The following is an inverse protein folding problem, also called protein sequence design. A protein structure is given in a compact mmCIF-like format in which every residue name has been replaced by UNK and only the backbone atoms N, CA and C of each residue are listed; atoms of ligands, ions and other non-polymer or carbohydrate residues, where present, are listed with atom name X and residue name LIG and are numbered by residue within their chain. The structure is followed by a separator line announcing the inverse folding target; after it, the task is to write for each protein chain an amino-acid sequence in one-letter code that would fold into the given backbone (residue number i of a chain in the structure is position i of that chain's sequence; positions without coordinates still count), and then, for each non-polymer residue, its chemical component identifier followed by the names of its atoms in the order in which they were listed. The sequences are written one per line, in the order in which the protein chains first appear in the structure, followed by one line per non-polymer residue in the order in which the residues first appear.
data_IF_323863035782
#
_entry.id   IF_323863035782
#
_cell.length_a   1.000
_cell.length_b   1.000
_cell.length_c   1.000
_cell.angle_alpha   90.00
_cell.angle_beta   90.00
_cell.angle_gamma   90.00
#
_symmetry.space_group_name_H-M   'P 1'
#
loop_
_entity.id
_entity.type
_entity.pdbx_description
1 polymer ?
#
# COMPACT_ATOMS: atom_id res chain seq x y z
N UNK A 1 -20.91 13.30 -66.46
CA UNK A 1 -21.59 13.43 -65.24
C UNK A 1 -21.26 11.99 -64.45
N UNK A 2 -20.94 11.13 -65.11
CA UNK A 2 -20.33 9.42 -64.39
C UNK A 2 -19.04 9.59 -63.88
N UNK A 3 -17.81 10.26 -64.59
CA UNK A 3 -16.85 10.19 -64.13
C UNK A 3 -16.87 10.85 -62.80
N UNK A 4 -17.12 12.30 -63.40
CA UNK A 4 -17.21 13.01 -61.58
C UNK A 4 -17.42 12.18 -60.54
N UNK A 5 -18.77 11.44 -60.45
CA UNK A 5 -19.09 11.02 -59.67
C UNK A 5 -17.88 9.76 -58.96
N UNK A 6 -17.51 9.04 -60.10
CA UNK A 6 -16.49 7.79 -59.51
C UNK A 6 -15.39 8.86 -58.40
N UNK A 7 -15.00 9.49 -59.29
CA UNK A 7 -13.66 10.96 -58.71
C UNK A 7 -14.45 11.09 -57.43
N UNK A 8 -15.01 11.40 -57.18
CA UNK A 8 -15.40 12.14 -56.31
C UNK A 8 -15.38 10.70 -55.13
N UNK A 9 -15.80 9.67 -55.45
CA UNK A 9 -16.37 8.24 -54.77
C UNK A 9 -15.07 7.54 -54.43
N UNK A 10 -13.68 7.92 -54.88
CA UNK A 10 -12.27 7.65 -54.99
C UNK A 10 -11.95 8.40 -54.28
N UNK A 11 -11.86 9.91 -54.30
CA UNK A 11 -11.41 10.74 -53.24
C UNK A 11 -12.18 10.61 -51.60
N UNK A 12 -13.07 10.50 -51.67
CA UNK A 12 -13.91 9.72 -50.15
C UNK A 12 -12.88 8.28 -49.75
N UNK A 13 -13.14 7.28 -50.58
CA UNK A 13 -12.53 6.11 -50.33
C UNK A 13 -11.21 6.14 -50.10
N UNK A 14 -10.32 7.09 -50.16
CA UNK A 14 -8.18 7.37 -49.99
C UNK A 14 -8.89 8.81 -48.38
N UNK A 15 -9.92 9.16 -48.53
CA UNK A 15 -9.73 9.95 -46.95
C UNK A 15 -10.51 9.10 -46.20
N UNK A 16 -10.93 8.03 -46.55
CA UNK A 16 -11.27 7.25 -45.25
C UNK A 16 -10.21 5.67 -45.11
N UNK A 17 -9.91 5.86 -46.10
CA UNK A 17 -8.61 4.80 -46.26
C UNK A 17 -7.19 5.44 -45.18
N UNK A 18 -7.03 6.68 -45.05
CA UNK A 18 -5.95 7.64 -44.34
C UNK A 18 -6.17 8.59 -43.15
N UNK A 19 -7.87 8.23 -43.02
CA UNK A 19 -8.45 9.12 -41.95
C UNK A 19 -8.39 7.78 -40.55
N UNK A 20 -8.84 6.83 -41.16
CA UNK A 20 -9.15 5.26 -40.27
C UNK A 20 -7.86 5.08 -39.86
N UNK A 21 -6.67 4.72 -40.33
CA UNK A 21 -5.69 4.59 -39.55
C UNK A 21 -5.29 5.96 -38.73
N UNK A 22 -5.29 6.77 -38.71
CA UNK A 22 -5.04 7.94 -38.04
C UNK A 22 -5.81 8.42 -36.77
N UNK A 23 -7.02 8.07 -36.95
CA UNK A 23 -7.96 7.67 -35.68
C UNK A 23 -7.86 6.47 -35.10
N UNK A 24 -6.99 5.55 -35.58
CA UNK A 24 -7.16 4.50 -35.08
C UNK A 24 -5.50 4.25 -34.14
N UNK A 25 -4.45 5.32 -34.42
CA UNK A 25 -3.48 5.88 -33.93
C UNK A 25 -3.96 6.67 -32.73
N UNK A 26 -5.04 7.71 -33.20
CA UNK A 26 -5.06 8.85 -31.60
C UNK A 26 -5.80 7.85 -30.96
N UNK A 27 -6.55 6.35 -30.75
CA UNK A 27 -7.26 5.86 -30.18
C UNK A 27 -6.40 4.70 -28.87
N UNK A 28 -5.29 4.97 -29.06
CA UNK A 28 -4.63 3.93 -28.16
C UNK A 28 -4.59 4.67 -27.06
N UNK A 29 -5.52 3.46 -26.10
CA UNK A 29 -5.75 3.60 -24.83
C UNK A 29 -4.24 3.73 -24.05
N UNK A 30 -3.84 4.37 -23.81
CA UNK A 30 -2.52 4.45 -23.31
C UNK A 30 -3.00 3.77 -21.75
N UNK A 31 -1.77 3.12 -21.09
CA UNK A 31 -2.12 2.45 -19.86
C UNK A 31 -1.23 2.41 -18.78
N UNK A 32 -1.06 2.63 -17.61
CA UNK A 32 -0.05 2.70 -16.61
C UNK A 32 0.66 1.12 -16.95
N UNK A 33 2.30 1.11 -16.86
CA UNK A 33 2.62 -0.31 -16.66
C UNK A 33 2.34 -1.34 -16.57
N UNK A 34 2.46 -1.98 -16.93
CA UNK A 34 1.94 -3.73 -16.70
C UNK A 34 2.27 -4.05 -15.28
N UNK A 35 1.18 -4.44 -14.59
CA UNK A 35 1.07 -4.63 -13.15
C UNK A 35 0.65 -3.87 -12.23
N UNK A 36 1.37 -2.40 -12.79
CA UNK A 36 0.99 -1.67 -11.65
C UNK A 36 -0.53 -1.85 -11.25
N UNK A 37 -1.09 -1.07 -10.30
CA UNK A 37 -2.28 -0.52 -9.65
C UNK A 37 -2.53 0.77 -8.60
N UNK A 38 -3.39 1.19 -9.43
CA UNK A 38 -3.60 2.89 -9.12
C UNK A 38 -5.18 2.36 -8.56
N UNK A 39 -5.28 3.24 -7.32
CA UNK A 39 -6.70 2.95 -7.32
C UNK A 39 -6.91 4.17 -5.77
N UNK A 40 -8.28 3.66 -5.31
CA UNK A 40 -8.91 4.42 -3.63
C UNK A 40 -9.20 3.56 -3.05
N UNK A 41 -9.55 3.63 -1.89
CA UNK A 41 -10.14 2.94 -0.55
C UNK A 41 -11.27 3.64 -0.59
N UNK A 42 -12.17 2.75 -0.20
CA UNK A 42 -13.42 3.27 0.30
C UNK A 42 -13.89 2.91 1.84
N UNK A 43 -13.38 4.14 2.48
CA UNK A 43 -13.89 3.87 3.66
C UNK A 43 -15.04 4.42 4.24
N UNK A 44 -16.52 4.74 3.57
CA UNK A 44 -18.08 5.29 3.61
C UNK A 44 -18.83 3.77 3.92
N UNK A 45 -20.36 3.76 4.17
CA UNK A 45 -20.77 2.87 4.65
C UNK A 45 -21.64 2.25 4.06
N UNK A 46 -21.90 2.41 2.79
CA UNK A 46 -23.41 2.55 1.89
C UNK A 46 -22.86 1.72 0.48
N UNK A 47 -23.37 1.09 0.06
CA UNK A 47 -23.25 0.80 -1.45
C UNK A 47 -23.81 1.65 -2.38
N UNK A 48 -24.26 2.65 -2.34
CA UNK A 48 -24.17 3.95 -2.87
C UNK A 48 -23.35 4.68 -2.88
N UNK A 49 -22.35 4.84 -2.01
CA UNK A 49 -21.63 5.94 -1.96
C UNK A 49 -20.34 5.14 -2.45
N UNK A 50 -20.19 3.47 -2.66
CA UNK A 50 -19.04 3.07 -2.82
C UNK A 50 -19.65 2.83 -4.66
N UNK A 51 -20.51 2.80 -5.23
CA UNK A 51 -20.71 2.96 -6.40
C UNK A 51 -20.62 4.30 -6.99
N UNK A 52 -21.10 5.10 -6.71
CA UNK A 52 -20.63 6.78 -6.72
C UNK A 52 -19.42 7.18 -7.05
N UNK A 53 -18.39 6.04 -5.63
CA UNK A 53 -17.07 6.74 -5.78
C UNK A 53 -16.58 6.00 -6.88
N UNK A 54 -16.66 4.47 -7.44
CA UNK A 54 -16.53 3.93 -8.33
C UNK A 54 -16.87 4.48 -9.58
N UNK A 55 -18.15 4.70 -10.06
CA UNK A 55 -18.62 5.86 -11.38
C UNK A 55 -17.62 7.06 -11.30
N UNK A 56 -17.23 7.62 -10.49
CA UNK A 56 -16.03 8.68 -10.41
C UNK A 56 -14.59 8.66 -10.41
N UNK A 57 -14.26 6.85 -9.74
CA UNK A 57 -12.76 6.89 -10.77
C UNK A 57 -12.19 6.31 -11.67
N UNK A 58 -13.38 5.03 -12.00
CA UNK A 58 -12.83 4.61 -13.09
C UNK A 58 -12.40 4.40 -14.19
N UNK A 59 -12.31 5.78 -14.61
CA UNK A 59 -11.71 5.83 -16.14
C UNK A 59 -10.23 6.07 -15.64
N UNK A 60 -10.18 6.73 -14.79
CA UNK A 60 -8.52 6.69 -14.23
C UNK A 60 -8.05 5.95 -12.88
N UNK A 61 -8.37 4.77 -12.67
CA UNK A 61 -8.17 3.83 -12.03
C UNK A 61 -8.14 2.47 -12.30
N UNK A 62 -7.54 1.42 -11.47
CA UNK A 62 -7.77 -0.01 -12.03
C UNK A 62 -7.55 -1.14 -10.92
N UNK A 63 -7.45 0.12 -9.30
CA UNK A 63 -7.61 -0.72 -8.25
C UNK A 63 -8.83 -0.39 -7.02
N UNK A 64 -9.32 -1.26 -6.70
CA UNK A 64 -10.22 0.04 -5.35
C UNK A 64 -10.01 -1.29 -4.41
N UNK A 65 -10.15 -0.42 -2.95
CA UNK A 65 -9.79 -1.15 -1.60
C UNK A 65 -11.47 -1.03 -1.07
N UNK A 66 -12.07 -1.99 -0.56
CA UNK A 66 -13.04 -2.05 0.42
C UNK A 66 -13.02 -1.96 1.71
N UNK A 67 -12.97 -1.30 2.30
CA UNK A 67 -12.13 -0.25 3.45
C UNK A 67 -13.42 -0.32 4.67
N UNK A 68 -14.37 -0.98 5.11
CA UNK A 68 -15.20 -0.88 5.89
C UNK A 68 -15.54 -1.67 6.61
N UNK A 69 -15.80 -1.44 7.98
CA UNK A 69 -16.78 -2.35 9.11
C UNK A 69 -18.04 -2.85 8.59
N UNK A 70 -18.67 -1.76 8.22
CA UNK A 70 -20.20 -1.96 8.19
C UNK A 70 -20.55 -2.50 7.03
N UNK A 71 -19.76 -2.32 6.24
CA UNK A 71 -20.15 -3.27 4.67
C UNK A 71 -19.60 -4.81 4.70
N UNK A 72 -18.36 -4.64 5.20
CA UNK A 72 -17.58 -5.88 5.22
C UNK A 72 -18.50 -7.42 6.35
N UNK A 73 -18.89 -6.70 6.84
CA UNK A 73 -19.73 -7.30 7.88
C UNK A 73 -21.35 -7.68 7.13
N UNK A 74 -21.83 -7.21 5.72
CA UNK A 74 -22.80 -7.27 5.56
C UNK A 74 -22.40 -7.73 3.94
N UNK A 75 -23.20 -9.50 3.46
CA UNK A 75 -22.49 -10.30 2.99
C UNK A 75 -23.56 -9.51 1.43
N UNK A 76 -24.44 -8.74 1.64
CA UNK A 76 -25.13 -8.55 0.66
C UNK A 76 -24.69 -7.44 0.03
N UNK A 77 -24.33 -6.52 0.72
CA UNK A 77 -24.02 -5.23 0.92
C UNK A 77 -22.27 -5.19 0.11
N UNK A 78 -21.50 -5.98 0.58
CA UNK A 78 -19.90 -7.20 0.66
C UNK A 78 -20.24 -6.60 -1.14
N UNK A 79 -20.94 -8.09 -1.80
CA UNK A 79 -21.40 -8.99 -2.42
C UNK A 79 -21.70 -7.64 -3.74
N UNK A 80 -22.71 -7.06 -3.50
CA UNK A 80 -23.46 -5.95 -4.63
C UNK A 80 -21.89 -5.28 -5.25
N UNK A 81 -21.45 -4.57 -4.03
CA UNK A 81 -19.89 -3.84 -4.22
C UNK A 81 -18.55 -4.52 -4.96
N UNK A 82 -18.88 -5.61 -4.73
CA UNK A 82 -17.69 -6.45 -5.78
C UNK A 82 -18.08 -6.64 -6.69
N UNK A 83 -18.95 -6.71 -7.08
CA UNK A 83 -19.73 -7.36 -8.74
C UNK A 83 -20.23 -5.67 -9.17
N UNK A 84 -19.73 -4.66 -8.78
CA UNK A 84 -19.98 -3.34 -9.70
C UNK A 84 -18.28 -2.72 -9.96
N UNK A 85 -17.37 -2.75 -8.73
CA UNK A 85 -16.17 -2.90 -9.13
C UNK A 85 -15.55 -3.70 -10.24
N UNK A 86 -15.76 -5.45 -9.93
CA UNK A 86 -15.67 -6.23 -11.16
C UNK A 86 -16.36 -5.58 -12.55
N UNK A 87 -17.20 -5.20 -12.50
CA UNK A 87 -18.23 -4.96 -13.91
C UNK A 87 -17.82 -3.26 -14.29
N UNK A 88 -17.52 -2.80 -13.75
CA UNK A 88 -16.29 -1.08 -13.95
C UNK A 88 -14.92 -1.75 -14.11
N UNK A 89 -14.37 -3.28 -14.06
CA UNK A 89 -13.08 -3.31 -14.54
C UNK A 89 -12.23 -3.19 -13.63
N UNK A 90 -12.14 -2.67 -12.46
CA UNK A 90 -11.75 -2.53 -11.41
C UNK A 90 -11.03 -3.99 -10.54
N UNK A 91 -10.04 -4.26 -10.08
CA UNK A 91 -8.96 -5.11 -9.52
C UNK A 91 -9.51 -4.09 -8.07
N UNK A 92 -10.10 -5.37 -6.94
CA UNK A 92 -9.98 -5.08 -5.82
C UNK A 92 -9.65 -6.23 -4.79
N UNK A 93 -9.43 -5.67 -3.84
CA UNK A 93 -9.26 -6.30 -2.58
C UNK A 93 -10.11 -5.79 -1.31
N UNK A 94 -10.91 -6.45 -0.06
CA UNK A 94 -11.81 -6.49 0.70
C UNK A 94 -11.04 -6.23 2.08
N UNK A 95 -11.45 -5.75 2.88
CA UNK A 95 -11.17 -5.28 4.58
C UNK A 95 -11.54 -6.21 5.33
N UNK A 96 -11.02 -7.45 5.74
CA UNK A 96 -11.85 -8.35 6.93
C UNK A 96 -10.64 -7.79 8.20
N UNK A 97 -11.34 -7.37 9.28
CA UNK A 97 -10.30 -7.38 10.54
C UNK A 97 -10.49 -8.97 10.85
N UNK A 98 -10.85 -9.81 10.89
CA UNK A 98 -10.69 -11.17 10.91
C UNK A 98 -11.61 -11.99 10.40
N UNK A 99 -11.25 -13.16 10.03
CA UNK A 99 -12.51 -14.23 9.31
C UNK A 99 -12.58 -15.35 10.22
N UNK A 100 -13.16 -14.93 11.35
CA UNK A 100 -13.45 -16.26 12.02
C UNK A 100 -14.71 -16.99 12.15
N UNK A 101 -14.91 -18.41 12.35
CA UNK A 101 -16.19 -19.37 12.24
C UNK A 101 -16.81 -19.51 13.71
N UNK A 102 -15.97 -18.65 14.86
CA UNK A 102 -16.22 -18.54 16.02
C UNK A 102 -18.05 -17.73 16.46
N UNK A 103 -18.29 -17.77 17.76
CA UNK A 103 -19.87 -17.13 17.63
C UNK A 103 -19.79 -15.45 18.08
N UNK A 104 -18.51 -14.90 17.37
CA UNK A 104 -18.11 -13.33 17.43
C UNK A 104 -18.26 -13.26 15.83
N UNK A 105 -18.09 -14.13 15.25
CA UNK A 105 -17.86 -14.09 13.70
C UNK A 105 -19.26 -13.99 12.81
N UNK A 106 -18.54 -13.51 11.56
CA UNK A 106 -19.61 -13.62 10.70
C UNK A 106 -19.31 -15.20 9.63
N UNK A 107 -19.56 -16.14 9.91
CA UNK A 107 -19.49 -17.39 9.03
C UNK A 107 -19.31 -17.51 8.24
N UNK A 108 -20.14 -16.64 7.62
CA UNK A 108 -19.95 -16.29 5.76
C UNK A 108 -19.15 -15.87 5.39
N UNK A 109 -18.43 -15.23 6.09
CA UNK A 109 -17.46 -14.63 5.55
C UNK A 109 -16.11 -16.29 4.86
N UNK A 110 -15.71 -17.36 5.72
CA UNK A 110 -14.75 -18.33 4.93
C UNK A 110 -15.61 -19.15 3.66
N UNK A 111 -16.81 -19.02 3.81
CA UNK A 111 -17.50 -19.49 2.09
C UNK A 111 -17.61 -18.40 0.95
N UNK A 112 -17.49 -17.24 1.57
CA UNK A 112 -17.79 -16.39 0.56
C UNK A 112 -16.40 -15.72 -0.17
N UNK A 113 -15.28 -16.00 0.48
CA UNK A 113 -13.36 -16.33 0.46
C UNK A 113 -13.29 -17.27 -0.44
N UNK A 114 -13.57 -18.16 0.03
CA UNK A 114 -13.25 -19.78 -0.72
C UNK A 114 -13.70 -19.76 -2.38
N UNK A 115 -15.72 -18.36 -2.54
CA UNK A 115 -15.71 -18.65 -3.98
C UNK A 115 -15.59 -17.38 -4.47
N UNK A 116 -14.95 -16.15 -3.85
CA UNK A 116 -14.58 -15.40 -4.15
C UNK A 116 -13.64 -14.92 -5.47
N UNK A 117 -12.62 -16.25 -5.86
CA UNK A 117 -11.76 -16.96 -6.90
C UNK A 117 -12.80 -16.87 -8.07
N UNK A 118 -13.66 -17.98 -7.73
CA UNK A 118 -14.50 -18.25 -8.76
C UNK A 118 -15.43 -17.44 -9.72
N UNK A 119 -15.80 -16.61 -8.68
CA UNK A 119 -16.81 -15.75 -8.72
C UNK A 119 -16.33 -14.25 -9.72
N UNK A 120 -15.22 -14.00 -9.12
CA UNK A 120 -14.35 -12.78 -10.00
C UNK A 120 -13.40 -12.75 -10.62
N UNK A 121 -12.58 -14.24 -10.45
CA UNK A 121 -11.21 -14.29 -11.19
C UNK A 121 -10.49 -13.33 -10.77
N UNK A 122 -9.23 -12.93 -11.70
CA UNK A 122 -8.26 -12.01 -11.69
C UNK A 122 -9.00 -10.35 -10.91
N UNK A 123 -9.90 -10.12 -11.08
CA UNK A 123 -10.40 -9.09 -10.32
C UNK A 123 -10.02 -9.00 -8.86
N UNK A 124 -10.62 -10.46 -8.91
CA UNK A 124 -10.52 -10.41 -6.92
C UNK A 124 -8.94 -10.59 -6.60
N UNK A 125 -8.32 -9.43 -6.11
CA UNK A 125 -6.68 -9.84 -6.10
C UNK A 125 -6.67 -10.55 -4.14
N UNK A 126 -6.91 -10.06 -3.14
CA UNK A 126 -6.97 -10.64 -2.14
C UNK A 126 -7.84 -10.71 -0.78
N UNK A 127 -7.21 -10.18 0.34
CA UNK A 127 -7.94 -10.02 1.23
C UNK A 127 -7.07 -9.32 1.96
N UNK A 128 -7.47 -7.70 2.69
CA UNK A 128 -6.69 -7.26 3.07
C UNK A 128 -7.08 -7.46 4.83
N UNK A 129 -6.66 -7.85 5.50
CA UNK A 129 -6.64 -8.69 6.49
C UNK A 129 -5.72 -8.29 7.82
N UNK A 130 -6.51 -7.67 8.81
CA UNK A 130 -6.06 -6.92 10.35
C UNK A 130 -5.77 -5.64 9.48
N UNK A 131 -5.08 -4.78 10.31
CA UNK A 131 -5.26 -2.85 10.28
C UNK A 131 -3.77 -2.38 11.14
N UNK A 132 -2.46 -1.90 10.15
CA UNK A 132 -1.77 -1.69 11.45
C UNK A 132 -0.85 -2.20 11.96
N UNK A 133 -0.60 -3.61 12.14
CA UNK A 133 -0.17 -4.57 13.47
C UNK A 133 0.99 -4.08 13.92
N UNK A 134 2.03 -3.31 13.15
CA UNK A 134 3.37 -3.22 13.72
C UNK A 134 3.26 -1.84 14.21
N UNK A 135 2.08 -0.68 13.65
CA UNK A 135 2.25 0.27 13.71
C UNK A 135 1.85 0.30 15.51
N UNK A 136 0.54 -0.57 15.23
CA UNK A 136 -0.17 -1.01 16.89
C UNK A 136 0.63 -1.41 17.67
N UNK A 137 1.47 -2.18 17.31
CA UNK A 137 2.76 -2.57 18.62
C UNK A 137 3.75 -1.65 19.23
N UNK A 138 4.05 -0.89 18.07
CA UNK A 138 4.69 0.39 18.59
C UNK A 138 4.12 1.11 19.75
N UNK A 139 2.74 1.53 19.35
CA UNK A 139 1.90 2.51 20.07
C UNK A 139 1.64 1.78 21.10
N UNK A 140 1.16 0.96 21.60
CA UNK A 140 0.64 0.21 22.91
C UNK A 140 1.80 -0.70 23.36
N UNK A 141 2.51 -1.13 22.74
CA UNK A 141 3.70 -2.23 23.11
C UNK A 141 2.61 -4.04 23.87
N UNK A 142 1.27 -4.03 23.00
CA UNK A 142 0.19 -4.88 23.67
C UNK A 142 0.20 -5.47 22.31
N UNK A 143 0.29 -6.82 22.33
CA UNK A 143 -0.08 -7.54 20.80
C UNK A 143 -1.17 -8.48 22.00
N UNK A 144 -2.32 -7.97 21.61
CA UNK A 144 -3.66 -8.65 21.94
C UNK A 144 -4.11 -9.81 20.95
N UNK A 145 -3.50 -11.39 21.72
CA UNK A 145 -4.30 -12.67 21.67
C UNK A 145 -5.69 -12.87 22.10
N UNK A 146 -6.80 -12.59 20.95
CA UNK A 146 -8.32 -13.28 21.14
C UNK A 146 -8.51 -14.59 21.56
N UNK A 147 -8.25 -14.74 22.63
CA UNK A 147 -8.31 -16.76 22.84
C UNK A 147 -9.95 -16.49 23.69
N UNK A 148 -11.18 -16.66 23.32
CA UNK A 148 -12.19 -17.29 24.79
C UNK A 148 -12.78 -16.27 25.50
N UNK A 149 -12.78 -14.87 24.94
CA UNK A 149 -12.94 -13.80 25.81
C UNK A 149 -12.04 -13.25 26.73
N UNK A 150 -11.03 -13.96 26.81
CA UNK A 150 -9.92 -13.02 28.00
C UNK A 150 -8.81 -12.45 26.60
N UNK A 151 -8.69 -11.41 27.12
CA UNK A 151 -7.23 -11.10 26.15
C UNK A 151 -6.25 -11.32 27.38
N UNK A 152 -4.87 -11.35 26.48
CA UNK A 152 -3.93 -12.07 26.79
C UNK A 152 -2.76 -11.01 26.21
N UNK A 153 -1.68 -10.66 26.89
CA UNK A 153 -0.89 -9.17 26.34
C UNK A 153 0.22 -11.12 26.06
N UNK A 154 0.52 -10.86 24.78
CA UNK A 154 1.27 -11.93 24.16
C UNK A 154 3.07 -11.35 24.82
N UNK A 155 3.01 -10.04 24.95
CA UNK A 155 4.59 -9.44 25.40
C UNK A 155 5.10 -9.31 26.54
N UNK A 156 3.99 -9.96 27.49
CA UNK A 156 3.73 -9.83 28.93
C UNK A 156 5.41 -10.07 29.61
N UNK A 157 6.09 -11.24 29.22
CA UNK A 157 7.52 -11.82 29.70
C UNK A 157 8.63 -11.72 28.46
N UNK A 158 8.43 -10.73 27.99
CA UNK A 158 9.14 -10.47 26.85
C UNK A 158 10.51 -9.37 27.61
N UNK A 159 11.52 -10.01 26.86
CA UNK A 159 12.58 -8.85 27.67
C UNK A 159 14.14 -8.69 27.22
N UNK A 160 13.80 -9.45 25.55
CA UNK A 160 14.50 -8.97 24.44
C UNK A 160 14.35 -8.58 23.32
N UNK A 161 15.26 -7.93 22.52
CA UNK A 161 14.46 -7.51 21.25
C UNK A 161 14.29 -8.60 20.37
N UNK A 162 15.15 -9.56 20.59
CA UNK A 162 15.05 -11.11 19.65
C UNK A 162 13.73 -11.84 20.39
N UNK A 163 13.46 -11.80 21.74
CA UNK A 163 11.89 -12.58 21.95
C UNK A 163 11.12 -11.70 21.62
N UNK A 164 11.48 -10.67 21.56
CA UNK A 164 9.55 -9.32 20.80
C UNK A 164 9.38 -9.53 19.86
N UNK A 165 10.73 -9.72 18.41
CA UNK A 165 10.87 -10.00 16.82
C UNK A 165 9.80 -11.75 16.93
N UNK A 166 10.51 -12.55 17.75
CA UNK A 166 9.76 -13.93 17.54
C UNK A 166 8.59 -13.63 18.02
N UNK A 167 7.85 -13.22 18.91
CA UNK A 167 6.75 -13.43 19.13
C UNK A 167 5.89 -12.48 18.06
N UNK A 168 6.36 -11.48 17.80
CA UNK A 168 5.15 -10.92 16.74
C UNK A 168 5.12 -11.78 15.44
N UNK A 169 6.68 -12.24 14.93
CA UNK A 169 6.34 -12.83 13.72
C UNK A 169 5.52 -14.22 14.16
N UNK A 170 5.80 -15.18 15.41
CA UNK A 170 5.25 -16.05 15.00
C UNK A 170 3.79 -16.05 16.03
N UNK A 171 3.21 -15.24 16.59
CA UNK A 171 2.32 -14.94 16.91
C UNK A 171 1.00 -14.09 16.09
N UNK A 172 1.38 -13.11 15.45
CA UNK A 172 0.64 -12.77 14.47
C UNK A 172 -0.03 -13.45 13.42
N UNK A 173 0.95 -15.00 12.72
CA UNK A 173 -0.23 -15.35 11.70
C UNK A 173 -0.05 -16.55 11.98
N UNK A 174 -0.54 -16.88 13.89
CA UNK A 174 -1.02 -17.89 14.40
C UNK A 174 -2.88 -17.97 14.44
N UNK A 175 -3.60 -17.15 14.48
CA UNK A 175 -4.50 -16.33 13.86
C UNK A 175 -5.39 -17.61 13.12
N UNK A 176 -6.42 -17.55 13.02
CA UNK A 176 -7.52 -18.84 12.18
C UNK A 176 -7.83 -18.06 10.90
N UNK A 177 -7.86 -16.79 10.67
CA UNK A 177 -7.45 -15.79 9.34
C UNK A 177 -6.75 -16.20 8.66
N UNK A 178 -5.23 -15.94 9.06
CA UNK A 178 -4.14 -16.49 8.39
C UNK A 178 -3.71 -17.66 7.84
N UNK A 179 -3.88 -18.12 8.51
CA UNK A 179 -3.88 -19.97 8.04
C UNK A 179 -4.84 -20.61 7.05
N UNK A 180 -6.19 -19.75 7.35
CA UNK A 180 -6.96 -20.17 6.18
C UNK A 180 -6.81 -18.98 4.82
N UNK A 181 -6.43 -17.91 4.71
CA UNK A 181 -5.92 -17.22 3.57
C UNK A 181 -4.87 -17.89 3.25
N UNK A 182 -3.88 -18.42 3.63
CA UNK A 182 -2.47 -19.26 3.18
C UNK A 182 -2.98 -20.60 2.41
N UNK A 183 -3.94 -21.58 3.19
CA UNK A 183 -4.18 -22.75 2.64
C UNK A 183 -4.97 -22.55 1.59
N UNK A 184 -5.99 -21.38 1.14
CA UNK A 184 -6.67 -21.07 0.37
C UNK A 184 -5.19 -20.77 -1.21
N UNK A 185 -4.52 -20.12 -1.19
CA UNK A 185 -3.72 -19.42 -1.75
C UNK A 185 -3.73 -17.95 -2.02
N UNK A 186 -4.85 -17.83 -0.71
CA UNK A 186 -4.89 -15.61 -1.04
C UNK A 186 -4.23 -14.77 -0.69
N UNK A 187 -4.33 -14.06 -1.22
CA UNK A 187 -3.07 -13.02 -1.27
C UNK A 187 -3.37 -11.95 0.20
N UNK A 188 -2.49 -12.07 0.83
CA UNK A 188 -2.75 -11.34 1.99
C UNK A 188 -2.24 -9.53 2.28
N UNK A 189 -2.93 -8.90 2.06
CA UNK A 189 -2.89 -7.39 2.18
C UNK A 189 -2.84 -6.75 3.39
N UNK A 190 -1.53 -5.82 3.84
CA UNK A 190 -2.09 -4.83 4.87
C UNK A 190 -1.55 -3.52 4.53
N UNK A 191 -2.00 -2.47 5.24
CA UNK A 191 -1.38 -1.23 5.70
C UNK A 191 -0.71 -1.14 6.94
N UNK A 192 0.92 -0.46 6.65
CA UNK A 192 1.06 -0.32 8.37
C UNK A 192 1.78 1.26 8.19
N UNK A 193 2.72 1.80 9.41
CA UNK A 193 3.57 2.78 9.47
C UNK A 193 4.43 2.56 10.29
N UNK A 194 4.69 1.17 10.37
CA UNK A 194 5.60 1.08 11.21
C UNK A 194 6.47 -0.96 11.09
N UNK A 195 7.57 -1.40 11.35
CA UNK A 195 8.00 -2.84 11.61
C UNK A 195 7.26 -3.52 10.16
N UNK A 196 7.87 -3.01 8.92
CA UNK A 196 7.42 -3.69 7.78
C UNK A 196 8.01 -4.89 7.57
N UNK A 197 9.49 -4.81 8.08
CA UNK A 197 10.26 -6.00 8.09
C UNK A 197 9.90 -7.35 8.40
N UNK A 198 8.83 -7.21 9.61
CA UNK A 198 8.54 -8.49 10.68
C UNK A 198 7.18 -8.97 10.14
N UNK A 199 6.20 -7.67 9.25
CA UNK A 199 5.25 -7.96 8.85
C UNK A 199 5.23 -9.13 7.50
N UNK A 200 6.45 -8.85 7.07
CA UNK A 200 6.61 -9.69 5.93
C UNK A 200 7.09 -11.21 6.14
N UNK A 201 7.82 -10.75 7.57
CA UNK A 201 8.49 -12.40 8.35
C UNK A 201 7.00 -12.64 8.75
N UNK A 202 6.22 -12.36 9.29
CA UNK A 202 4.87 -12.77 9.83
C UNK A 202 4.10 -13.19 8.66
N UNK A 203 4.57 -13.03 7.37
CA UNK A 203 3.51 -13.62 6.09
C UNK A 203 2.64 -13.28 5.52
N UNK A 204 2.74 -11.75 5.46
CA UNK A 204 1.58 -10.87 4.62
C UNK A 204 2.48 -10.82 3.05
N UNK A 205 1.76 -10.72 2.32
CA UNK A 205 2.38 -10.58 0.96
C UNK A 205 2.49 -9.29 0.24
N UNK A 206 1.77 -8.25 0.74
CA UNK A 206 1.89 -6.77 0.06
C UNK A 206 1.51 -6.13 1.46
N UNK A 207 2.88 -5.14 1.05
CA UNK A 207 2.38 -4.56 2.59
C UNK A 207 1.75 -2.62 1.90
N UNK A 208 1.51 -2.04 2.24
CA UNK A 208 0.71 -0.77 1.82
C UNK A 208 1.58 0.24 2.72
N UNK A 209 2.61 0.89 2.75
CA UNK A 209 3.13 2.06 3.49
C UNK A 209 2.67 3.31 3.89
N UNK A 210 2.20 3.52 4.95
CA UNK A 210 1.03 4.50 4.69
C UNK A 210 2.14 6.16 4.90
N UNK A 211 1.46 6.81 3.71
CA UNK A 211 2.45 8.16 3.58
C UNK A 211 1.33 8.91 4.51
N UNK A 212 1.78 10.07 5.15
CA UNK A 212 0.86 10.99 6.01
C UNK A 212 1.68 11.64 7.00
N UNK A 213 0.75 12.08 7.74
CA UNK A 213 0.99 12.33 9.44
C UNK A 213 2.83 13.19 9.31
N UNK A 214 2.67 13.76 8.85
CA UNK A 214 4.14 15.04 8.64
C UNK A 214 5.08 13.59 8.82
N UNK A 215 4.94 12.13 8.49
CA UNK A 215 6.70 11.23 8.60
C UNK A 215 6.79 11.30 7.05
N UNK A 216 8.41 10.92 7.42
CA UNK A 216 9.15 11.43 5.67
C UNK A 216 8.94 10.00 5.33
N UNK A 217 7.88 10.69 3.74
CA UNK A 217 8.00 9.37 3.23
C UNK A 217 8.85 9.01 2.26
N UNK A 218 10.58 9.00 2.13
CA UNK A 218 11.07 8.27 1.97
C UNK A 218 11.80 7.78 1.93
N UNK A 219 11.74 7.87 3.69
CA UNK A 219 12.62 6.68 4.49
C UNK A 219 11.26 5.55 5.35
N UNK A 220 10.19 5.71 5.41
CA UNK A 220 8.96 4.67 4.99
C UNK A 220 8.74 3.87 3.00
N UNK A 221 8.91 4.75 2.65
CA UNK A 221 9.15 4.03 1.56
C UNK A 221 10.51 3.17 1.29
N UNK A 222 11.37 3.44 1.73
CA UNK A 222 12.91 2.71 2.05
C UNK A 222 12.71 1.82 2.82
N UNK A 223 12.14 1.73 4.19
CA UNK A 223 12.07 0.91 5.15
C UNK A 223 10.85 -0.50 4.45
N UNK A 224 9.99 -0.02 4.00
CA UNK A 224 8.95 -0.83 3.58
C UNK A 224 9.41 -1.66 1.90
N UNK A 225 9.94 -1.15 1.17
CA UNK A 225 10.36 -1.23 -0.14
C UNK A 225 11.92 -2.38 0.12
N UNK A 226 12.73 -2.03 0.90
CA UNK A 226 13.64 -2.68 1.57
C UNK A 226 13.09 -4.08 2.12
N UNK A 227 12.30 -4.15 2.71
CA UNK A 227 11.62 -5.20 3.78
C UNK A 227 11.03 -6.68 2.37
N UNK A 228 10.18 -5.80 1.65
CA UNK A 228 9.80 -6.32 0.53
C UNK A 228 10.79 -7.16 -0.70
N UNK A 229 11.76 -6.57 -0.96
CA UNK A 229 12.86 -6.68 -2.28
C UNK A 229 13.58 -7.68 -1.28
N UNK A 230 13.94 -7.60 0.02
CA UNK A 230 14.76 -8.80 0.88
C UNK A 230 14.13 -10.15 0.82
N UNK A 231 12.61 -9.87 1.23
CA UNK A 231 12.01 -11.05 1.32
C UNK A 231 11.01 -11.36 -0.14
N UNK A 232 11.35 -11.13 -1.47
CA UNK A 232 10.80 -11.35 -2.57
C UNK A 232 9.61 -11.30 -2.84
N UNK A 233 8.82 -10.04 -1.81
CA UNK A 233 7.27 -9.70 -1.81
C UNK A 233 6.83 -8.40 -2.37
N UNK A 234 5.87 -8.17 -2.97
CA UNK A 234 5.25 -6.65 -3.52
C UNK A 234 4.87 -6.09 -2.20
N UNK A 235 4.49 -4.55 -2.73
CA UNK A 235 4.77 -3.48 -1.99
C UNK A 235 4.26 -2.34 -2.35
N UNK A 236 3.18 -1.29 -1.69
CA UNK A 236 2.74 -0.26 -2.43
C UNK A 236 2.60 1.16 -1.23
N UNK A 237 1.80 1.73 -1.92
CA UNK A 237 1.54 2.70 -0.75
C UNK A 237 0.69 3.33 -0.68
N UNK A 238 -0.32 3.64 0.27
CA UNK A 238 -1.62 4.04 1.00
C UNK A 238 -1.50 5.36 1.33
N UNK A 239 -2.00 6.36 0.76
CA UNK A 239 -1.53 7.58 1.09
C UNK A 239 -3.03 8.56 1.75
N UNK A 240 -2.64 8.62 3.17
CA UNK A 240 -3.39 9.16 3.81
C UNK A 240 -3.66 10.54 3.61
N UNK A 241 -5.28 10.85 3.92
CA UNK A 241 -5.78 11.92 4.17
C UNK A 241 -5.23 13.52 4.78
N UNK A 242 -4.28 12.94 5.60
CA UNK A 242 -3.91 13.51 7.01
C UNK A 242 -2.48 14.13 6.40
N UNK A 243 -2.29 15.15 6.83
CA UNK A 243 -0.85 16.33 6.40
C UNK A 243 0.03 16.20 7.60
N UNK A 244 -1.19 16.54 8.54
CA UNK A 244 0.17 16.56 10.46
C UNK A 244 -0.77 15.61 11.42
N UNK A 245 -0.03 14.70 12.35
CA UNK A 245 -0.85 14.21 13.06
C UNK A 245 -1.45 14.56 14.73
N UNK A 246 -1.32 16.48 14.40
CA UNK A 246 -1.49 17.02 15.77
C UNK A 246 -2.71 17.66 15.54
N UNK A 247 -2.79 18.00 13.96
CA UNK A 247 -3.85 18.46 13.44
C UNK A 247 -5.01 17.60 12.83
N UNK A 248 -6.37 17.27 13.77
CA UNK A 248 -7.35 16.43 13.16
C UNK A 248 -7.87 17.06 11.76
N UNK A 249 -7.82 18.54 11.57
CA UNK A 249 -8.42 18.79 10.17
C UNK A 249 -7.28 19.28 9.27
N UNK A 250 -6.19 18.80 9.67
CA UNK A 250 -5.07 18.76 8.44
C UNK A 250 -5.59 18.06 6.89
N UNK A 251 -6.12 18.25 6.16
CA UNK A 251 -6.31 17.68 5.11
C UNK A 251 -5.39 17.76 3.82
N UNK A 252 -4.51 16.73 3.32
CA UNK A 252 -3.51 16.97 2.32
C UNK A 252 -4.15 17.69 1.29
N UNK A 253 -3.58 18.62 0.34
CA UNK A 253 -4.25 19.54 -0.49
C UNK A 253 -3.97 18.10 -2.03
N UNK A 254 -5.09 18.65 -2.86
CA UNK A 254 -4.46 17.75 -4.46
C UNK A 254 -2.98 17.85 -4.84
N UNK A 255 -2.12 18.77 -4.58
CA UNK A 255 -1.14 18.89 -4.80
C UNK A 255 -0.08 18.29 -4.45
N UNK A 256 -0.21 18.33 -2.75
CA UNK A 256 0.46 17.19 -1.90
C UNK A 256 0.56 15.50 -1.66
N UNK A 257 -0.58 15.88 -2.31
CA UNK A 257 -1.05 13.82 -2.39
C UNK A 257 -0.48 13.61 -4.02
N UNK A 258 -0.81 14.46 -4.90
CA UNK A 258 -0.08 13.93 -6.17
C UNK A 258 1.74 13.63 -5.83
N UNK A 259 2.21 14.53 -5.47
CA UNK A 259 3.42 14.75 -4.71
C UNK A 259 4.08 12.77 -4.32
N UNK A 260 2.91 13.00 -3.70
CA UNK A 260 2.85 11.39 -2.98
C UNK A 260 2.96 9.98 -4.15
N UNK A 261 2.02 10.47 -4.82
CA UNK A 261 1.51 9.53 -5.86
C UNK A 261 2.79 9.63 -6.80
N UNK A 262 3.36 10.41 -7.12
CA UNK A 262 5.07 10.63 -7.88
C UNK A 262 6.22 9.46 -7.38
N UNK A 263 6.15 10.44 -6.24
CA UNK A 263 7.46 9.74 -5.30
C UNK A 263 7.30 7.80 -5.30
N UNK A 264 6.07 7.80 -5.11
CA UNK A 264 5.68 5.79 -5.02
C UNK A 264 5.73 4.90 -6.58
N UNK A 265 5.65 5.79 -7.29
CA UNK A 265 5.32 5.55 -8.45
C UNK A 265 6.74 5.46 -9.37
N UNK A 266 7.81 6.58 -8.82
CA UNK A 266 9.16 6.49 -9.07
C UNK A 266 10.04 5.75 -7.90
N UNK A 267 9.84 5.04 -6.69
CA UNK A 267 9.95 4.36 -6.01
C UNK A 267 9.73 3.07 -6.58
N UNK A 268 8.51 2.94 -7.38
CA UNK A 268 8.39 1.03 -7.77
C UNK A 268 7.32 0.83 -7.18
N UNK A 269 6.49 1.79 -6.46
CA UNK A 269 5.67 0.61 -5.64
C UNK A 269 4.46 0.15 -6.53
N UNK A 270 4.26 -1.04 -6.53
CA UNK A 270 3.52 -1.82 -7.87
C UNK A 270 2.07 -1.66 -7.01
N UNK A 271 1.62 -0.63 -6.12
CA UNK A 271 0.14 -0.70 -5.77
C UNK A 271 0.36 1.03 -5.13
N UNK A 272 -0.26 2.08 -5.80
CA UNK A 272 -0.62 3.26 -5.11
C UNK A 272 -2.19 3.56 -4.77
N UNK A 273 -2.47 3.78 -3.77
CA UNK A 273 -3.78 4.05 -3.18
C UNK A 273 -4.11 5.03 -2.51
N UNK A 274 -4.98 6.37 -2.85
CA UNK A 274 -5.58 7.15 -1.91
C UNK A 274 -6.61 6.25 -0.96
N UNK A 275 -5.89 6.76 0.33
CA UNK A 275 -7.03 6.40 1.34
C UNK A 275 -8.17 7.65 1.71
N UNK A 276 -8.96 7.02 1.25
CA UNK A 276 -10.37 7.95 1.63
C UNK A 276 -11.13 7.32 3.11
N UNK A 277 -11.64 8.29 3.66
CA UNK A 277 -12.12 8.30 4.77
C UNK A 277 -13.30 9.14 5.11
N UNK A 278 -14.26 8.76 5.61
CA UNK A 278 -15.61 9.87 6.62
C UNK A 278 -15.14 10.79 7.24
N UNK A 279 -15.72 11.94 6.91
CA UNK A 279 -15.20 13.70 7.15
C UNK A 279 -16.72 13.86 8.16
N UNK A 280 -15.97 14.57 9.03
CA UNK A 280 -16.77 15.29 9.90
C UNK A 280 -17.16 16.34 10.78
N UNK A 281 -17.95 17.46 9.70
CA UNK A 281 -19.47 16.89 10.13
C UNK A 281 -19.69 16.39 7.91
N UNK A 282 -20.70 15.45 8.37
CA UNK A 282 -20.87 14.70 7.13
C UNK A 282 -21.95 15.57 6.06
N UNK A 283 -20.53 16.03 4.98
CA UNK A 283 -21.12 17.28 3.89
C UNK A 283 -20.96 16.81 2.95
N UNK A 284 -19.92 15.86 2.28
CA UNK A 284 -18.93 15.65 1.31
C UNK A 284 -19.35 13.74 0.80
N UNK A 285 -20.08 13.30 -0.23
CA UNK A 285 -20.87 12.07 -0.09
C UNK A 285 -19.19 11.13 -0.67
N UNK A 286 -18.07 11.80 -1.21
CA UNK A 286 -16.90 10.99 -1.16
C UNK A 286 -16.14 10.89 0.13
N UNK A 287 -16.51 11.64 1.50
CA UNK A 287 -15.79 11.62 2.50
C UNK A 287 -14.82 13.00 2.34
N UNK A 288 -13.20 12.56 2.61
CA UNK A 288 -12.65 13.88 2.65
C UNK A 288 -11.69 14.47 1.52
N UNK A 289 -12.30 12.99 0.26
CA UNK A 289 -11.62 13.93 -0.93
C UNK A 289 -12.84 14.53 -1.62
N UNK A 290 -11.64 15.39 -2.24
CA UNK A 290 -12.56 16.58 -2.77
C UNK A 290 -12.19 16.88 -4.25
N UNK A 291 -12.59 17.76 -5.28
CA UNK A 291 -12.81 17.80 -6.55
C UNK A 291 -11.01 18.31 -7.10
N UNK A 292 -10.07 18.97 -5.98
CA UNK A 292 -8.87 18.65 -6.30
C UNK A 292 -7.87 17.54 -6.30
N UNK A 293 -8.53 16.69 -5.40
CA UNK A 293 -7.70 15.63 -5.03
C UNK A 293 -8.39 14.68 -6.16
N UNK A 294 -9.43 14.60 -7.12
CA UNK A 294 -9.89 13.78 -8.06
C UNK A 294 -8.97 14.42 -9.14
N UNK A 295 -8.62 15.53 -9.66
CA UNK A 295 -7.88 16.39 -10.43
C UNK A 295 -6.42 15.55 -10.47
N UNK A 296 -5.81 15.49 -8.97
CA UNK A 296 -4.84 15.13 -8.75
C UNK A 296 -4.82 13.40 -9.22
N UNK A 297 -5.14 12.56 -9.08
CA UNK A 297 -5.71 11.00 -9.48
C UNK A 297 -6.05 11.35 -10.93
N UNK A 298 -6.45 11.71 -11.38
CA UNK A 298 -6.62 11.83 -12.91
C UNK A 298 -4.98 12.08 -13.54
N UNK A 299 -4.47 13.28 -13.07
CA UNK A 299 -3.53 13.91 -13.32
C UNK A 299 -2.03 12.65 -13.41
N UNK A 300 -2.24 12.48 -12.16
CA UNK A 300 -1.43 11.41 -11.97
C UNK A 300 -1.63 10.23 -12.84
N UNK A 301 -2.73 9.60 -13.32
CA UNK A 301 -2.94 8.53 -14.16
C UNK A 301 -2.52 8.65 -15.09
N UNK A 302 -2.61 10.15 -16.45
CA UNK A 302 -2.22 10.66 -17.03
C UNK A 302 -0.86 10.19 -17.07
N UNK A 303 -0.44 10.64 -16.54
CA UNK A 303 1.53 10.87 -16.23
C UNK A 303 1.61 9.65 -16.23
N UNK A 304 1.66 8.54 -15.35
CA UNK A 304 2.06 6.93 -15.06
C UNK A 304 1.55 6.16 -16.74
N UNK A 305 0.24 6.91 -17.81
CA UNK A 305 0.21 5.89 -18.46
C UNK A 305 1.33 6.41 -19.74
N UNK A 306 1.88 7.67 -19.55
CA UNK A 306 2.35 7.91 -20.89
C UNK A 306 3.83 8.52 -20.38
N UNK A 307 4.41 7.89 -19.14
CA UNK A 307 5.88 8.22 -18.62
C UNK A 307 6.36 6.61 -17.59
N UNK A 308 6.21 5.69 -18.84
CA UNK A 308 6.68 4.25 -18.32
C UNK A 308 8.16 3.98 -17.96
N UNK A 309 8.92 5.07 -18.75
CA UNK A 309 10.20 4.59 -18.07
C UNK A 309 10.49 5.18 -16.99
N UNK A 310 9.87 6.01 -15.78
CA UNK A 310 9.96 6.51 -14.56
C UNK A 310 9.26 5.76 -13.67
N UNK A 311 8.25 4.59 -13.74
CA UNK A 311 8.14 3.36 -13.03
C UNK A 311 10.09 3.27 -12.35
N UNK A 312 9.97 3.00 -11.40
CA UNK A 312 10.85 2.12 -10.78
C UNK A 312 12.20 2.87 -11.30
N UNK A 313 12.35 4.57 -11.38
CA UNK A 313 13.64 5.00 -11.87
C UNK A 313 14.58 5.12 -10.83
N UNK A 314 13.65 5.27 -9.56
CA UNK A 314 14.47 5.39 -8.22
C UNK A 314 14.42 4.43 -7.43
N UNK A 315 14.05 3.23 -7.93
CA UNK A 315 14.15 2.30 -6.82
C UNK A 315 15.27 2.03 -6.38
N UNK A 316 15.74 1.37 -4.69
CA UNK A 316 16.38 1.11 -4.27
C UNK A 316 18.05 0.79 -4.46
N UNK A 317 18.91 1.45 -4.69
CA UNK A 317 20.13 1.01 -5.28
C UNK A 317 21.13 0.26 -3.99
N UNK A 318 20.83 1.27 -2.50
CA UNK A 318 21.49 1.36 -1.75
C UNK A 318 20.92 0.83 -0.44
N UNK A 319 21.74 -0.09 0.60
CA UNK A 319 21.10 -0.63 1.78
C UNK A 319 21.89 -0.06 2.59
N UNK A 320 20.86 0.22 3.76
CA UNK A 320 21.52 1.15 5.16
C UNK A 320 20.66 -0.43 5.84
N UNK A 321 21.29 -1.08 6.43
CA UNK A 321 21.85 -2.05 7.30
C UNK A 321 21.76 -2.00 8.82
N UNK A 322 20.25 -2.48 9.50
CA UNK A 322 20.41 -1.95 11.37
C UNK A 322 20.33 -3.42 11.66
N UNK A 323 20.83 -3.30 12.91
CA UNK A 323 20.86 -4.45 13.88
C UNK A 323 19.32 -5.31 13.68
N UNK A 324 19.81 -6.79 13.44
CA UNK A 324 19.08 -7.52 13.87
C UNK A 324 17.97 -7.28 15.12
N UNK A 325 17.03 -7.93 14.76
CA UNK A 325 16.08 -7.78 15.52
C UNK A 325 15.19 -6.28 16.58
N UNK A 326 15.99 -5.08 15.99
CA UNK A 326 15.94 -4.34 16.53
C UNK A 326 14.45 -3.04 15.24
N UNK A 327 13.34 -3.60 16.17
CA UNK A 327 11.98 -3.21 16.10
C UNK A 327 11.55 -1.89 16.85
N UNK A 328 12.65 -1.17 16.20
CA UNK A 328 12.21 0.30 16.18
C UNK A 328 10.96 0.89 15.46
N UNK A 329 10.06 1.91 16.09
CA UNK A 329 9.02 2.81 15.01
C UNK A 329 9.64 3.40 13.66
N UNK A 330 11.02 4.12 14.08
CA UNK A 330 11.23 5.01 13.38
C UNK A 330 10.46 6.63 12.66
N UNK A 331 9.56 6.97 13.51
CA UNK A 331 8.63 8.27 13.05
C UNK A 331 9.28 9.25 13.93
N UNK A 332 9.83 9.30 14.88
CA UNK A 332 11.01 10.59 15.40
C UNK A 332 12.05 9.92 16.04
N UNK A 333 13.41 10.51 16.53
CA UNK A 333 14.37 9.95 17.22
C UNK A 333 14.17 9.17 18.08
N UNK A 334 13.05 9.66 19.20
CA UNK A 334 12.53 8.93 20.33
C UNK A 334 11.86 8.06 20.78
N UNK A 335 11.40 7.52 19.16
CA UNK A 335 9.92 6.47 19.24
C UNK A 335 10.34 5.57 19.81
N UNK A 336 9.63 4.55 20.36
CA UNK A 336 9.72 3.75 21.10
C UNK A 336 10.56 2.06 20.11
N UNK A 337 11.11 1.28 21.08
CA UNK A 337 11.77 -0.25 20.10
C UNK A 337 10.84 -1.07 20.78
N UNK A 338 9.83 -1.45 19.79
CA UNK A 338 8.56 -2.78 19.86
C UNK A 338 7.55 -2.77 21.20
N UNK A 339 7.11 -0.74 20.77
CA UNK A 339 6.63 -0.62 21.77
C UNK A 339 7.14 -0.57 23.60
N UNK A 340 7.80 -1.66 23.51
CA UNK A 340 8.04 -2.20 25.07
C UNK A 340 8.84 -0.96 25.98
N UNK A 341 10.06 -0.25 24.90
CA UNK A 341 11.07 0.26 25.57
C UNK A 341 11.17 1.55 24.66
N UNK A 342 11.63 2.60 25.64
CA UNK A 342 12.15 4.13 24.91
C UNK A 342 13.08 3.37 23.99
N UNK A 343 13.71 4.61 23.62
CA UNK A 343 14.90 4.75 22.61
C UNK A 343 15.81 4.20 23.21
N UNK A 344 17.16 3.80 22.47
CA UNK A 344 18.13 3.44 23.68
C UNK A 344 19.33 4.54 23.00
N UNK A 345 20.72 3.98 23.11
CA UNK A 345 21.91 4.30 23.29
C UNK A 345 22.10 4.29 21.33
N UNK A 346 21.20 3.37 20.62
CA UNK A 346 21.81 3.81 19.25
C UNK A 346 21.03 4.48 18.84
N UNK A 347 19.66 4.61 19.07
CA UNK A 347 18.38 5.39 17.94
C UNK A 347 18.90 6.78 17.63
N UNK A 348 19.29 7.43 18.73
CA UNK A 348 19.65 8.86 17.99
C UNK A 348 20.96 8.43 16.90
N UNK A 349 21.82 7.43 16.63
CA UNK A 349 23.07 7.39 16.00
C UNK A 349 22.61 6.69 14.73
N UNK A 350 21.77 5.80 14.70
CA UNK A 350 20.85 5.40 13.35
C UNK A 350 20.06 6.79 12.62
N UNK A 351 19.43 7.58 13.47
CA UNK A 351 18.42 8.33 13.07
C UNK A 351 19.15 9.31 12.02
N UNK A 352 20.52 10.03 13.08
CA UNK A 352 21.79 10.85 12.17
C UNK A 352 22.27 10.32 10.34
N UNK A 353 22.26 8.38 10.70
CA UNK A 353 22.53 8.29 9.61
C UNK A 353 21.90 7.69 8.42
N UNK A 354 20.63 7.84 8.95
CA UNK A 354 19.44 7.72 8.21
C UNK A 354 19.16 9.11 7.25
N UNK A 355 19.33 10.18 7.96
CA UNK A 355 19.59 11.28 8.02
C UNK A 355 20.57 11.92 6.66
N UNK A 356 21.24 11.41 7.30
CA UNK A 356 22.52 11.74 6.00
C UNK A 356 22.69 10.57 5.04
N UNK A 357 22.18 9.64 4.88
CA UNK A 357 21.82 8.86 3.75
C UNK A 357 20.71 9.14 2.84
N UNK A 358 19.72 9.52 3.55
CA UNK A 358 18.05 10.29 2.63
C UNK A 358 19.01 11.65 1.74
N UNK A 359 19.55 12.30 2.90
CA UNK A 359 20.08 13.57 2.04
C UNK A 359 20.76 13.25 0.70
N UNK A 360 21.81 12.31 0.74
CA UNK A 360 22.87 11.72 -0.37
C UNK A 360 21.97 10.89 -1.78
N UNK A 361 21.23 9.83 -1.34
CA UNK A 361 20.39 9.06 -1.77
C UNK A 361 18.95 8.80 -2.06
N UNK A 362 18.35 10.24 -1.32
CA UNK A 362 17.28 10.09 -1.18
C UNK A 362 16.03 8.27 -1.43
N UNK A 363 15.23 9.03 -2.30
CA UNK A 363 14.67 7.23 -2.64
C UNK A 363 15.26 6.34 -3.37
N UNK A 364 16.65 6.32 -3.35
CA UNK A 364 17.41 5.26 -3.88
C UNK A 364 17.68 4.50 -2.92
N UNK A 365 17.54 4.71 -1.62
CA UNK A 365 18.12 4.06 -0.10
C UNK A 365 16.96 3.50 0.75
N UNK A 366 17.32 2.18 0.51
CA UNK A 366 16.72 1.05 1.38
C UNK A 366 17.13 0.86 2.61
N UNK A 367 16.01 0.36 3.37
CA UNK A 367 16.72 0.39 4.64
C UNK A 367 16.37 -1.01 5.18
N UNK A 368 17.09 -1.92 5.39
CA UNK A 368 16.73 -3.34 6.11
C UNK A 368 17.54 -3.71 6.81
N UNK A 369 17.12 -5.13 7.46
CA UNK A 369 18.01 -5.72 8.97
C UNK A 369 19.07 -6.56 8.53
N UNK A 370 19.86 -6.69 9.39
CA UNK A 370 21.12 -7.55 9.71
C UNK A 370 20.74 -9.06 9.92
N UNK A 371 19.64 -10.30 8.85
CA UNK A 371 19.18 -10.92 9.02
C UNK A 371 20.12 -12.01 7.74
N UNK A 372 20.81 -13.13 8.25
CA UNK A 372 21.91 -13.85 7.34
C UNK A 372 20.42 -14.67 7.00
N UNK A 373 19.48 -14.80 6.97
CA UNK A 373 18.39 -15.54 5.69
C UNK A 373 17.97 -14.82 4.33
N UNK A 374 18.71 -13.59 4.78
CA UNK A 374 18.46 -12.71 3.18
C UNK A 374 20.29 -12.12 3.00
N UNK A 375 19.73 -12.22 1.13
CA UNK A 375 20.93 -11.73 0.54
C UNK A 375 20.65 -10.29 0.07
N UNK A 376 21.87 -9.51 0.45
CA UNK A 376 22.19 -8.16 -0.08
C UNK A 376 23.15 -7.85 -1.36
N UNK A 377 23.49 -8.68 -2.26
CA UNK A 377 24.08 -8.60 -3.37
C UNK A 377 23.72 -7.61 -4.58
N UNK A 378 22.24 -7.61 -4.27
CA UNK A 378 21.78 -7.10 -5.83
C UNK A 378 21.68 -5.33 -5.42
N UNK A 379 22.11 -4.81 -3.97
CA UNK A 379 22.83 -3.41 -3.96
C UNK A 379 24.22 -3.02 -4.56
N UNK A 380 24.19 -1.57 -5.08
CA UNK A 380 25.17 -1.21 -5.67
C UNK A 380 25.99 -1.09 -4.13
N UNK A 381 25.70 -0.79 -2.88
CA UNK A 381 26.39 -0.20 -2.14
C UNK A 381 25.46 -0.70 -0.55
N UNK A 382 26.21 -0.80 0.57
CA UNK A 382 25.64 -2.04 1.27
C UNK A 382 26.70 -1.08 2.89
N UNK A 383 25.77 -0.35 3.69
CA UNK A 383 25.96 0.55 4.65
C UNK A 383 25.32 0.20 5.67
N UNK A 384 26.70 -0.32 6.89
CA UNK A 384 26.33 -1.22 8.28
C UNK A 384 25.51 0.37 9.08
N UNK A 385 24.89 -0.24 10.49
CA UNK A 385 24.51 0.62 11.02
C UNK A 385 25.91 1.28 12.00
N UNK A 386 26.71 0.52 12.26
CA UNK A 386 27.84 0.43 13.58
C UNK A 386 29.07 1.24 12.17
N UNK A 387 28.71 1.63 10.55
CA UNK A 387 29.67 2.49 10.10
C UNK A 387 30.07 3.93 10.78
N UNK A 388 31.27 4.38 11.03
CA UNK A 388 31.38 5.69 11.19
C UNK A 388 30.57 6.62 10.53
N UNK A 389 30.63 7.95 11.21
CA UNK A 389 29.83 9.24 10.07
C UNK A 389 30.85 9.28 9.44
N UNK A 390 32.17 9.71 9.98
CA UNK A 390 33.17 10.29 9.21
C UNK A 390 33.66 9.25 7.70
N UNK A 391 32.72 7.98 7.51
CA UNK A 391 33.00 7.29 6.82
C UNK A 391 31.86 6.98 5.69
N UNK A 392 30.74 7.59 6.24
CA UNK A 392 29.53 7.97 5.27
C UNK A 392 30.29 9.25 4.15
N UNK A 393 30.24 10.58 5.00
CA UNK A 393 30.90 11.17 3.51
C UNK A 393 31.74 10.43 2.47
N UNK A 394 32.51 9.92 2.85
CA UNK A 394 33.53 9.13 1.66
C UNK A 394 33.63 7.70 1.04
N UNK A 395 31.52 7.83 1.24
CA UNK A 395 31.32 6.56 0.11
C UNK A 395 30.85 7.19 -1.28
N UNK A 396 31.22 6.84 -2.11
CA UNK A 396 31.39 7.52 -3.79
C UNK A 396 30.19 6.54 -4.79
#
# INVERSE_FOLDING_TARGET
MFNRILQLFIIILLLIFFLVPIFSVLNIERKPPEGFNFGVSYGLNTVSEAKLLIDKVKDYTNFFIINNWDVSTNETALTEICDYASAAGLTFIVFFDFIDLSAHGYPWHHQWVFTAKDRWGDKFAGIYIYEEPGGKQIDTGVFDEFHGGERKNLFENVTTYNEAAEVFVTELPKGISFNFLQNLNITKFVSDYALYWFDYLAGYDTIFTELGWNHSSPKHIGLCRGAAKAQNKDWGTIITWKSQQEDPTSIKTGPEMLDDMFISFEAGAKYVVVFNFPRFPEDNQFGVLTEEHFIAMEQFWDYASNHHEDYGKRNGKVAFVLPKDYGWGMRSQNDRIWGLWPSDEFSPIIWEKIDILLEKYDLELDIVYDDSRFNFAHYKEIVLWNTTIDNLGNLH
#
